data_IF_379268585187
#
_entry.id   IF_379268585187
#
_cell.length_a   1.000
_cell.length_b   1.000
_cell.length_c   1.000
_cell.angle_alpha   90.00
_cell.angle_beta   90.00
_cell.angle_gamma   90.00
#
_symmetry.space_group_name_H-M   'P 1'
#
loop_
_entity.id
_entity.type
_entity.pdbx_description
1 polymer ?
#
# COMPACT_ATOMS: atom_id res chain seq x y z
N UNK A 1 0.70 9.27 -2.84
CA UNK A 1 1.18 10.05 -2.05
C UNK A 1 1.96 8.39 -1.03
N UNK A 2 2.49 8.52 -0.19
CA UNK A 2 3.34 7.64 0.46
C UNK A 2 1.98 7.28 1.73
N UNK A 3 2.28 5.62 1.67
CA UNK A 3 1.42 5.35 2.89
C UNK A 3 2.10 5.86 3.97
N UNK A 4 0.94 6.05 5.41
CA UNK A 4 1.48 6.41 6.72
C UNK A 4 2.74 5.43 7.57
N UNK A 5 2.28 4.19 7.12
CA UNK A 5 3.64 3.62 7.31
C UNK A 5 4.80 3.58 6.73
N UNK A 6 5.20 3.81 5.43
CA UNK A 6 6.23 3.97 4.83
C UNK A 6 6.91 5.63 5.74
N UNK A 7 5.92 6.29 5.23
CA UNK A 7 6.69 8.05 6.36
C UNK A 7 6.88 8.11 7.64
N UNK A 8 6.09 6.64 8.23
CA UNK A 8 6.93 6.90 9.67
C UNK A 8 8.07 5.68 9.42
N UNK A 9 8.42 4.86 8.60
CA UNK A 9 10.00 4.77 8.39
C UNK A 9 10.51 5.66 7.51
N UNK A 10 10.10 6.52 7.31
CA UNK A 10 11.14 7.84 6.70
C UNK A 10 11.65 8.70 7.92
N UNK A 11 10.21 8.49 8.13
CA UNK A 11 10.76 9.74 10.00
C UNK A 11 11.17 9.47 10.74
N UNK A 12 11.77 7.93 11.26
CA UNK A 12 12.36 7.10 11.95
C UNK A 12 14.02 6.93 10.94
N UNK A 13 13.67 6.94 9.85
CA UNK A 13 15.36 7.62 9.24
C UNK A 13 15.63 8.53 9.76
N UNK A 14 15.07 9.23 8.89
CA UNK A 14 15.65 11.10 8.88
C UNK A 14 15.31 11.49 10.18
N UNK A 15 15.29 11.11 11.58
CA UNK A 15 15.08 11.29 12.98
C UNK A 15 14.47 12.38 13.89
N UNK A 16 13.28 12.88 12.61
CA UNK A 16 12.19 13.69 13.37
C UNK A 16 11.25 13.31 12.55
N UNK A 17 9.82 13.84 13.18
CA UNK A 17 8.53 14.17 11.91
C UNK A 17 8.62 15.39 11.24
N UNK A 18 8.46 14.68 10.01
CA UNK A 18 8.14 15.55 8.73
C UNK A 18 6.87 16.69 9.09
N UNK A 19 7.00 17.96 9.21
CA UNK A 19 6.25 18.61 9.30
C UNK A 19 5.61 19.81 8.52
N UNK A 20 7.20 19.81 7.87
CA UNK A 20 7.24 21.20 7.00
C UNK A 20 7.54 20.94 5.96
N UNK A 21 7.64 21.54 4.66
CA UNK A 21 8.17 21.51 4.02
C UNK A 21 9.47 21.40 3.57
N UNK A 22 9.66 22.57 4.31
CA UNK A 22 11.44 22.40 4.61
C UNK A 22 11.93 21.27 5.14
N UNK A 23 11.31 20.26 5.76
CA UNK A 23 11.72 18.85 6.20
C UNK A 23 11.93 17.88 4.77
N UNK A 24 11.12 18.55 3.57
CA UNK A 24 11.71 17.72 2.30
C UNK A 24 12.89 18.61 2.06
N UNK A 25 13.16 20.03 2.01
CA UNK A 25 14.61 19.92 1.61
C UNK A 25 15.44 19.42 2.29
N UNK A 26 15.07 19.15 3.96
CA UNK A 26 16.90 18.81 4.76
C UNK A 26 16.60 17.10 3.94
N UNK A 27 15.73 16.24 3.99
CA UNK A 27 15.86 14.99 3.57
C UNK A 27 16.01 14.78 1.98
N UNK A 28 16.18 15.70 0.97
CA UNK A 28 16.17 15.93 -0.03
C UNK A 28 18.07 16.36 -0.40
N UNK A 29 18.74 16.65 0.70
CA UNK A 29 19.99 17.07 0.85
C UNK A 29 20.71 15.56 1.33
N UNK A 30 19.84 15.13 2.54
CA UNK A 30 20.46 14.13 3.68
C UNK A 30 20.60 12.79 2.21
N UNK A 31 19.99 12.48 1.80
CA UNK A 31 19.62 11.61 0.13
C UNK A 31 20.97 11.57 -0.97
N UNK A 32 21.06 12.91 -0.63
CA UNK A 32 22.25 13.33 -1.76
C UNK A 32 23.74 13.00 -1.24
N UNK A 33 23.63 13.71 0.13
CA UNK A 33 25.08 13.05 1.06
C UNK A 33 25.27 12.11 0.94
N UNK A 34 24.48 11.08 1.70
CA UNK A 34 24.20 9.75 2.10
C UNK A 34 24.65 8.80 1.21
N UNK A 35 23.52 8.67 0.23
CA UNK A 35 23.54 7.65 -1.21
C UNK A 35 24.05 8.07 -2.15
N UNK A 36 24.49 9.73 -2.60
CA UNK A 36 25.15 10.15 -3.77
C UNK A 36 24.03 10.30 -5.05
N UNK A 37 23.09 9.88 -4.57
CA UNK A 37 21.59 10.05 -5.70
C UNK A 37 20.75 11.24 -4.99
N UNK A 38 20.07 11.56 -5.88
CA UNK A 38 18.63 12.63 -5.69
C UNK A 38 17.47 12.38 -5.99
N UNK A 39 16.85 12.96 -4.94
CA UNK A 39 15.20 12.91 -5.05
C UNK A 39 15.01 14.43 -4.80
N UNK A 40 14.29 14.97 -5.95
CA UNK A 40 14.21 16.52 -5.79
C UNK A 40 13.00 16.52 -4.26
N UNK A 41 13.06 18.03 -4.04
CA UNK A 41 12.21 18.17 -2.27
C UNK A 41 11.05 18.29 -2.82
N UNK A 42 10.55 18.64 -4.75
CA UNK A 42 9.55 19.00 -4.73
C UNK A 42 8.55 17.65 -5.17
N UNK A 43 9.75 16.68 -5.29
CA UNK A 43 9.13 15.30 -5.55
C UNK A 43 8.79 14.98 -4.39
N UNK A 44 9.28 14.71 -3.19
CA UNK A 44 9.04 14.25 -1.77
C UNK A 44 7.68 15.02 -1.47
N UNK A 45 7.72 16.33 -1.66
CA UNK A 45 6.34 17.55 -1.35
C UNK A 45 5.34 16.63 -1.73
N UNK A 46 5.56 16.98 -2.96
CA UNK A 46 4.07 15.45 -3.88
C UNK A 46 3.85 14.51 -2.97
N UNK A 47 4.99 13.46 -2.56
CA UNK A 47 4.93 12.32 -2.06
C UNK A 47 4.22 12.20 -0.40
N UNK A 48 4.81 13.15 0.10
CA UNK A 48 4.27 13.18 1.48
C UNK A 48 3.12 14.03 1.66
N UNK A 49 2.66 14.98 0.26
CA UNK A 49 1.38 15.58 0.28
C UNK A 49 1.29 16.63 0.38
N UNK A 50 2.41 17.22 0.68
CA UNK A 50 2.52 19.20 1.18
C UNK A 50 1.80 19.34 -0.53
N UNK A 51 1.76 18.97 -1.30
CA UNK A 51 1.82 19.75 -2.73
C UNK A 51 0.61 18.61 -3.90
N UNK A 52 -0.04 19.22 -3.74
CA UNK A 52 -1.81 18.35 -4.37
C UNK A 52 -1.26 18.44 -5.74
N UNK A 53 -0.66 18.28 -7.05
CA UNK A 53 -0.82 18.35 -8.50
C UNK A 53 -0.99 17.29 -9.09
N UNK A 54 -2.03 17.03 -9.16
CA UNK A 54 -2.63 15.55 -9.66
C UNK A 54 -1.98 14.20 -9.60
N UNK A 55 -3.04 13.73 -10.38
CA UNK A 55 -1.85 12.13 -9.86
C UNK A 55 -1.05 11.73 -10.86
N UNK A 56 0.24 12.07 -10.15
CA UNK A 56 1.64 11.35 -10.87
C UNK A 56 1.72 10.10 -10.42
N UNK A 57 2.25 8.72 -10.73
CA UNK A 57 2.75 7.90 -10.25
C UNK A 57 4.39 8.15 -10.57
N UNK A 58 4.58 7.93 -9.23
CA UNK A 58 6.33 8.07 -9.13
C UNK A 58 7.21 7.38 -9.85
N UNK A 59 8.55 7.27 -10.34
CA UNK A 59 9.15 6.67 -10.66
C UNK A 59 9.68 5.64 -9.90
N UNK A 60 9.71 3.82 -10.40
CA UNK A 60 10.50 3.31 -10.38
C UNK A 60 11.58 3.59 -9.05
N UNK A 61 12.51 4.44 -9.70
CA UNK A 61 14.09 4.79 -9.64
C UNK A 61 13.46 5.77 -8.42
N UNK A 62 13.10 6.42 -8.22
CA UNK A 62 12.82 7.52 -7.15
C UNK A 62 12.15 6.75 -6.00
N UNK A 63 11.64 5.63 -5.94
CA UNK A 63 10.88 5.02 -5.07
C UNK A 63 12.36 4.58 -4.51
N UNK A 64 12.61 3.45 -5.33
CA UNK A 64 14.36 2.64 -4.95
C UNK A 64 15.44 3.54 -4.36
N UNK A 65 15.49 4.78 -4.82
CA UNK A 65 16.10 5.64 -3.54
C UNK A 65 15.55 6.02 -2.20
N UNK A 66 14.27 6.02 -2.39
CA UNK A 66 13.67 6.12 -0.74
C UNK A 66 13.77 5.34 -0.21
N UNK A 67 13.40 3.56 -0.54
CA UNK A 67 13.55 2.64 0.10
C UNK A 67 14.89 2.35 0.59
N UNK A 68 16.03 3.02 -0.38
CA UNK A 68 17.34 2.79 0.28
C UNK A 68 18.02 3.66 1.54
N UNK A 69 17.41 4.89 1.17
CA UNK A 69 17.51 5.92 2.65
C UNK A 69 16.91 5.43 3.52
N UNK A 70 15.57 5.14 3.25
CA UNK A 70 15.28 3.89 4.81
C UNK A 70 16.13 2.85 5.35
N UNK A 71 16.81 2.12 4.50
CA UNK A 71 17.62 1.06 5.04
C UNK A 71 17.47 -0.30 3.98
N UNK A 72 16.21 -0.06 3.28
CA UNK A 72 15.82 -1.54 2.25
C UNK A 72 16.79 -1.40 1.08
N UNK A 73 17.34 -2.46 0.00
CA UNK A 73 17.94 -2.55 -0.91
C UNK A 73 16.51 -1.73 -1.90
N UNK A 74 15.96 -1.80 -2.24
CA UNK A 74 15.01 -1.38 -2.82
C UNK A 74 13.43 -1.18 -2.63
N UNK A 75 12.96 -0.71 -3.58
CA UNK A 75 11.16 -0.64 -3.39
C UNK A 75 10.60 -2.07 -3.32
N UNK A 76 10.87 -2.96 -3.84
CA UNK A 76 9.77 -4.23 -3.32
C UNK A 76 10.23 -4.91 -2.67
N UNK A 77 11.60 -4.90 -1.68
CA UNK A 77 12.19 -5.39 -0.81
C UNK A 77 11.43 -4.69 -0.01
N UNK A 78 10.99 -3.25 0.14
CA UNK A 78 10.36 -2.76 1.61
C UNK A 78 8.84 -3.33 0.94
N UNK A 79 8.43 -3.03 -0.03
CA UNK A 79 6.95 -3.55 0.12
C UNK A 79 6.54 -5.16 0.74
N UNK A 80 7.44 -6.13 0.19
CA UNK A 80 7.77 -7.20 0.85
C UNK A 80 7.82 -7.06 2.40
N UNK A 81 8.35 -6.60 2.61
CA UNK A 81 8.66 -6.35 4.25
C UNK A 81 7.58 -5.46 5.23
N UNK A 82 6.87 -4.55 4.22
CA UNK A 82 5.11 -4.15 4.99
C UNK A 82 4.50 -4.65 4.94
N UNK A 83 4.34 -5.64 4.01
CA UNK A 83 2.79 -6.23 3.73
C UNK A 83 2.66 -7.76 4.48
N UNK A 84 4.07 -8.35 5.38
CA UNK A 84 3.77 -9.53 6.27
C UNK A 84 3.64 -8.85 7.39
N UNK A 85 2.26 -9.01 8.49
CA UNK A 85 2.47 -8.54 9.32
C UNK A 85 3.26 -9.11 11.04
N UNK A 86 3.78 -10.00 10.77
CA UNK A 86 4.56 -10.80 11.34
C UNK A 86 6.16 -10.11 11.08
N UNK A 87 6.22 -10.03 9.69
CA UNK A 87 7.77 -9.99 9.59
C UNK A 87 8.18 -8.09 10.23
N UNK A 88 6.72 -7.00 10.71
CA UNK A 88 6.90 -6.11 11.06
C UNK A 88 6.35 -6.36 12.12
N UNK A 89 7.68 -5.75 13.76
CA UNK A 89 7.72 -5.64 15.00
C UNK A 89 6.58 -4.29 15.47
N UNK A 90 5.63 -4.20 14.67
CA UNK A 90 4.63 -2.88 14.83
C UNK A 90 3.54 -3.47 15.39
N UNK A 91 2.96 -3.20 16.31
CA UNK A 91 1.75 -3.89 16.55
C UNK A 91 0.49 -3.21 16.24
N UNK A 92 -0.55 -3.58 15.03
CA UNK A 92 -1.44 -3.53 14.37
C UNK A 92 -2.92 -3.86 15.51
N UNK A 93 -3.36 -2.40 15.41
CA UNK A 93 -4.77 -2.49 16.03
C UNK A 93 -5.95 -3.09 15.33
N UNK A 94 -6.72 -3.72 16.29
CA UNK A 94 -7.60 -4.60 15.46
C UNK A 94 -8.61 -3.76 14.52
N UNK A 95 -8.93 -2.48 14.55
CA UNK A 95 -9.45 -1.96 14.11
C UNK A 95 -9.11 -2.15 12.56
N UNK A 96 -7.62 -2.07 11.96
CA UNK A 96 -6.26 -1.50 11.53
C UNK A 96 -6.85 -2.83 10.79
N UNK A 97 -7.06 -3.91 10.79
CA UNK A 97 -6.79 -5.46 10.15
C UNK A 97 -8.05 -6.28 9.91
N UNK A 98 -8.17 -7.23 8.74
CA UNK A 98 -9.13 -8.26 8.45
C UNK A 98 -8.59 -9.14 7.77
N UNK A 99 -8.58 -10.15 9.04
CA UNK A 99 -7.91 -11.55 8.48
C UNK A 99 -9.06 -12.32 7.74
N UNK A 100 -9.11 -12.89 6.67
CA UNK A 100 -9.81 -13.74 5.47
C UNK A 100 -10.57 -14.76 6.38
N UNK A 101 -9.83 -15.31 7.08
CA UNK A 101 -10.34 -16.77 8.14
C UNK A 101 -11.22 -16.32 9.45
N UNK A 102 -11.37 -14.63 9.86
CA UNK A 102 -12.24 -14.59 10.55
C UNK A 102 -13.88 -13.87 9.88
N UNK A 103 -13.50 -14.22 8.34
CA UNK A 103 -14.93 -13.74 7.50
C UNK A 103 -15.65 -14.51 7.25
N UNK A 104 -17.28 -14.30 7.63
CA UNK A 104 -18.25 -15.56 6.98
C UNK A 104 -18.32 -15.79 5.22
N UNK A 105 -18.85 -16.72 5.15
CA UNK A 105 -18.72 -16.93 3.52
C UNK A 105 -20.33 -15.88 3.40
N UNK A 106 -19.69 -15.14 2.34
CA UNK A 106 -20.90 -13.99 1.60
C UNK A 106 -20.80 -12.74 2.25
N UNK A 107 -19.83 -12.51 3.51
CA UNK A 107 -19.34 -11.06 3.98
C UNK A 107 -18.41 -10.40 2.96
N UNK A 108 -18.67 -9.07 3.21
CA UNK A 108 -17.72 -8.44 1.92
C UNK A 108 -16.61 -7.46 2.19
N UNK A 109 -15.68 -7.44 1.82
CA UNK A 109 -14.79 -6.29 1.99
C UNK A 109 -14.49 -5.35 1.13
N UNK A 110 -15.12 -4.05 1.23
CA UNK A 110 -14.51 -2.89 0.26
C UNK A 110 -13.37 -2.19 0.61
N UNK A 111 -12.81 -2.20 0.12
CA UNK A 111 -11.29 -1.07 0.39
C UNK A 111 -11.25 -0.10 -0.79
N UNK A 112 -10.16 0.28 -0.31
CA UNK A 112 -9.89 2.17 -1.18
C UNK A 112 -7.99 1.77 -0.78
N UNK A 113 -7.90 2.36 -2.16
CA UNK A 113 -6.32 3.16 -2.61
C UNK A 113 -6.24 3.62 -3.86
N UNK A 114 -4.78 4.60 -3.17
CA UNK A 114 -4.67 5.57 -4.45
C UNK A 114 -4.28 5.26 -5.71
N UNK A 115 -5.02 5.86 -7.12
CA UNK A 115 -5.66 6.99 -6.71
C UNK A 115 -6.94 6.58 -6.98
N UNK A 116 -7.74 7.07 -5.75
CA UNK A 116 -9.57 7.02 -6.62
C UNK A 116 -9.87 5.76 -6.54
N UNK A 117 -9.49 4.30 -5.76
CA UNK A 117 -9.66 3.26 -6.50
C UNK A 117 -10.61 2.19 -5.25
N UNK A 118 -11.59 1.74 -5.65
CA UNK A 118 -12.37 0.98 -5.08
C UNK A 118 -12.46 -0.14 -4.95
N UNK A 119 -12.19 -1.41 -4.35
CA UNK A 119 -12.85 -2.72 -4.63
C UNK A 119 -13.40 -3.35 -3.93
N UNK A 120 -14.64 -3.95 -4.20
CA UNK A 120 -15.66 -5.00 -3.02
C UNK A 120 -15.02 -6.00 -3.33
N UNK A 121 -14.71 -7.26 -2.94
CA UNK A 121 -14.63 -8.61 -2.72
C UNK A 121 -15.62 -9.52 -1.45
N UNK A 122 -16.22 -10.28 -2.46
CA UNK A 122 -16.67 -10.97 -1.04
C UNK A 122 -16.76 -12.23 -1.19
N UNK A 123 -16.19 -12.95 0.11
CA UNK A 123 -15.80 -13.64 0.68
C UNK A 123 -16.36 -15.41 0.77
N UNK A 124 -15.74 -16.22 -0.20
CA UNK A 124 -16.56 -17.57 -0.66
C UNK A 124 -15.97 -18.48 0.75
N UNK A 125 -14.73 -18.67 0.75
CA UNK A 125 -13.81 -19.54 2.01
C UNK A 125 -12.61 -19.14 2.13
N UNK A 126 -12.18 -19.53 3.18
CA UNK A 126 -10.63 -19.76 3.52
C UNK A 126 -10.31 -18.20 3.39
N UNK A 127 -9.61 -18.18 2.22
CA UNK A 127 -8.96 -17.09 1.53
C UNK A 127 -9.21 -16.24 0.32
N UNK A 128 -9.85 -17.05 -0.33
CA UNK A 128 -10.85 -17.27 -1.74
C UNK A 128 -12.15 -16.04 -1.63
N UNK A 129 -12.01 -15.10 -2.60
CA UNK A 129 -13.06 -14.11 -2.61
C UNK A 129 -13.21 -14.01 -4.15
N UNK A 130 -14.45 -13.55 -4.50
CA UNK A 130 -15.22 -13.34 -5.69
C UNK A 130 -15.11 -11.46 -6.18
N UNK A 131 -14.31 -10.54 -6.76
CA UNK A 131 -14.75 -9.45 -6.75
C UNK A 131 -16.05 -8.99 -7.47
N UNK A 132 -16.82 -8.47 -6.53
CA UNK A 132 -18.58 -7.67 -6.87
C UNK A 132 -18.39 -6.62 -7.46
N UNK A 133 -17.64 -5.82 -6.68
CA UNK A 133 -17.38 -4.47 -7.23
C UNK A 133 -16.14 -3.83 -7.59
N UNK A 134 -15.79 -3.34 -8.51
CA UNK A 134 -14.15 -2.40 -8.97
C UNK A 134 -14.78 -1.05 -9.40
N UNK A 135 -13.67 -0.41 -9.19
CA UNK A 135 -13.78 1.18 -9.60
C UNK A 135 -12.46 1.71 -9.53
N UNK A 136 -11.92 2.23 -10.50
CA UNK A 136 -10.25 1.99 -11.30
C UNK A 136 -8.92 1.72 -11.13
N UNK A 137 -10.03 0.14 -10.86
CA UNK A 137 -8.67 -0.84 -10.51
C UNK A 137 -8.63 -1.53 -11.80
N UNK A 138 -7.47 -2.55 -11.79
CA UNK A 138 -7.07 -3.39 -12.68
C UNK A 138 -8.08 -5.02 -12.28
N UNK A 139 -8.49 -5.15 -11.39
CA UNK A 139 -9.45 -6.10 -10.96
C UNK A 139 -10.30 -6.08 -11.66
N UNK A 140 -10.88 -6.89 -12.38
CA UNK A 140 -12.42 -6.90 -12.58
C UNK A 140 -13.61 -7.27 -12.02
N UNK A 141 -14.96 -7.20 -12.17
CA UNK A 141 -16.29 -7.98 -11.15
C UNK A 141 -15.94 -9.42 -11.94
N UNK A 142 -16.29 -10.26 -11.05
CA UNK A 142 -16.13 -11.12 -11.86
C UNK A 142 -14.47 -12.53 -11.47
N UNK A 143 -14.07 -11.24 -11.08
CA UNK A 143 -12.65 -12.11 -11.08
C UNK A 143 -12.35 -12.84 -9.54
N UNK A 144 -11.79 -13.95 -9.12
CA UNK A 144 -11.59 -14.98 -8.21
C UNK A 144 -10.35 -14.60 -7.81
N UNK A 145 -10.41 -14.10 -6.33
CA UNK A 145 -8.58 -13.92 -5.76
C UNK A 145 -8.81 -14.44 -4.84
N UNK A 146 -7.08 -14.62 -4.20
CA UNK A 146 -7.04 -14.99 -2.80
C UNK A 146 -6.26 -13.88 -2.10
N UNK A 147 -6.41 -13.81 -0.87
CA UNK A 147 -5.79 -12.84 0.19
C UNK A 147 -6.19 -13.33 1.77
N UNK A 148 -5.03 -13.29 2.21
CA UNK A 148 -4.45 -13.53 3.64
C UNK A 148 -5.47 -12.19 4.29
N UNK A 149 -4.78 -11.22 4.02
CA UNK A 149 -4.92 -10.41 5.33
C UNK A 149 -5.16 -8.96 4.47
N UNK A 150 -5.91 -8.01 5.23
CA UNK A 150 -6.33 -6.52 5.08
C UNK A 150 -5.66 -5.57 5.83
N UNK A 151 -4.55 -4.95 5.66
CA UNK A 151 -4.05 -4.50 6.61
C UNK A 151 -3.96 -2.93 6.35
N UNK A 152 -4.43 -1.46 7.03
CA UNK A 152 -4.66 -0.53 6.81
C UNK A 152 -3.00 0.16 7.11
N UNK A 153 -3.33 1.22 6.03
CA UNK A 153 -1.71 1.92 5.67
C UNK A 153 -0.82 1.04 5.07
N UNK A 154 -1.17 -0.36 4.41
CA UNK A 154 -0.03 -1.36 3.67
C UNK A 154 -0.31 -1.59 2.62
N UNK A 155 0.32 -2.09 1.54
CA UNK A 155 -0.10 -2.82 0.20
C UNK A 155 -1.00 -4.12 0.68
N UNK A 156 -1.73 -4.13 -0.28
CA UNK A 156 -2.51 -5.54 -0.14
C UNK A 156 -1.79 -6.08 -1.24
N UNK A 157 -1.63 -7.80 -1.00
CA UNK A 157 -1.03 -8.47 -1.36
C UNK A 157 -2.70 -9.04 -2.20
N UNK A 158 -2.90 -9.83 -3.41
CA UNK A 158 -3.51 -10.38 -4.04
C UNK A 158 -3.02 -11.41 -4.73
N UNK A 159 -3.10 -12.59 -4.50
CA UNK A 159 -2.89 -14.05 -5.16
C UNK A 159 -3.76 -15.04 -5.81
N UNK A 160 -3.05 -15.25 -7.07
CA UNK A 160 -3.69 -15.90 -7.89
C UNK A 160 -5.12 -15.76 -8.32
N UNK A 161 -5.03 -14.26 -8.82
CA UNK A 161 -6.29 -13.76 -9.48
C UNK A 161 -6.45 -14.31 -10.78
N UNK A 162 -7.73 -14.97 -10.72
CA UNK A 162 -8.45 -16.02 -11.59
C UNK A 162 -9.31 -15.05 -12.54
N UNK A 163 -9.24 -14.78 -13.76
CA UNK A 163 -10.22 -14.39 -14.88
C UNK A 163 -10.59 -15.30 -16.11
N UNK A 164 -11.59 -15.05 -16.09
CA UNK A 164 -12.12 -16.46 -17.07
C UNK A 164 -11.71 -17.77 -16.98
N UNK A 165 -11.18 -18.52 -16.02
CA UNK A 165 -10.44 -19.62 -15.65
C UNK A 165 -9.00 -19.64 -16.07
N UNK A 166 -8.45 -18.40 -16.13
CA UNK A 166 -6.77 -18.43 -16.29
C UNK A 166 -6.41 -17.75 -14.92
N UNK A 167 -5.45 -18.18 -14.62
CA UNK A 167 -4.03 -17.81 -13.82
C UNK A 167 -4.02 -15.84 -14.33
N UNK A 168 -4.16 -15.19 -14.00
CA UNK A 168 -3.00 -13.86 -14.61
C UNK A 168 -2.32 -13.15 -13.83
N UNK A 169 -1.79 -14.18 -12.25
CA UNK A 169 -1.06 -14.57 -11.65
C UNK A 169 -0.80 -12.91 -10.23
N UNK A 170 0.00 -12.48 -9.79
CA UNK A 170 -0.13 -11.81 -8.22
C UNK A 170 -0.44 -10.64 -8.66
N UNK A 171 -1.48 -9.94 -7.88
CA UNK A 171 -1.91 -8.20 -7.80
C UNK A 171 -1.20 -7.98 -6.65
N UNK A 172 -0.34 -6.79 -6.33
CA UNK A 172 -0.14 -5.78 -5.40
C UNK A 172 -1.51 -4.36 -5.71
N UNK A 173 -2.35 -4.66 -4.25
CA UNK A 173 -3.02 -3.04 -4.43
C UNK A 173 -2.37 -2.00 -3.67
N UNK A 174 -2.46 -0.87 -3.79
CA UNK A 174 -1.92 0.32 -2.79
C UNK A 174 -0.17 0.57 -2.93
N UNK A 175 0.57 -0.07 -3.61
CA UNK A 175 1.87 -0.10 -4.00
C UNK A 175 2.36 1.26 -2.94
N UNK A 176 1.97 2.24 -3.37
CA UNK A 176 2.62 3.24 -2.56
C UNK A 176 1.70 3.98 -1.81
N UNK A 177 0.21 3.77 -1.54
CA UNK A 177 -0.43 4.86 -0.57
C UNK A 177 -0.67 3.57 0.90
N UNK A 178 -0.66 2.25 0.15
CA UNK A 178 -1.24 1.27 0.94
C UNK A 178 -2.81 1.46 1.02
N UNK A 179 -3.41 0.47 1.57
CA UNK A 179 -4.86 0.49 1.62
C UNK A 179 -5.34 1.97 2.35
N UNK A 180 -6.46 3.23 1.73
CA UNK A 180 -6.24 4.06 2.50
C UNK A 180 -7.94 4.05 3.88
N UNK A 181 -9.28 3.40 2.83
CA UNK A 181 -10.08 2.53 3.68
C UNK A 181 -10.43 1.10 3.83
N UNK A 182 -11.06 0.64 4.79
CA UNK A 182 -11.41 -0.72 4.79
C UNK A 182 -12.69 -0.52 5.51
N UNK A 183 -13.46 -1.77 5.09
CA UNK A 183 -15.09 -1.70 5.70
C UNK A 183 -15.58 -3.30 5.17
N UNK A 184 -15.70 -4.04 6.39
CA UNK A 184 -16.97 -5.05 6.36
C UNK A 184 -18.18 -5.02 6.48
N UNK A 185 -19.21 -5.09 5.51
CA UNK A 185 -20.12 -5.54 5.12
C UNK A 185 -20.92 -6.84 5.45
N UNK A 186 -21.32 -6.57 6.57
CA UNK A 186 -22.13 -8.13 7.20
C UNK A 186 -23.21 -8.67 6.24
N UNK A 187 -23.25 -10.14 6.10
CA UNK A 187 -24.78 -10.59 5.71
C UNK A 187 -25.33 -10.24 7.15
N UNK A 188 -26.84 -10.04 6.33
CA UNK A 188 -27.98 -10.15 7.11
C UNK A 188 -28.32 -11.06 7.92
#
# INVERSE_FOLDING_TARGET
MLSPYIVNLLENKYGKKIRYPSDCENISREIADTLKESVSSNTLKRLLGFIKDGVQTPRLSTLDIIANYIGFDDWDVLLQYISEPIMSSAYVRRNEMIRSRTLKKGEKVRFEYSPERVVVVEHQEELVFTVVGSINSKLQIGDIVEVEIFLMNRPLYIYNVMRNNENIGDFIAGKISGITAMTVIKVE
#
